data_IF_812056746370
#
_entry.id   IF_812056746370
#
_cell.length_a   1.000
_cell.length_b   1.000
_cell.length_c   1.000
_cell.angle_alpha   90.00
_cell.angle_beta   90.00
_cell.angle_gamma   90.00
#
_symmetry.space_group_name_H-M   'P 1'
#
loop_
_entity.id
_entity.type
_entity.pdbx_description
1 polymer ?
#
# COMPACT_ATOMS: atom_id res chain seq x y z
N UNK A 1 -12.51 13.23 -10.13
CA UNK A 1 -12.01 13.06 -8.65
C UNK A 1 -12.51 14.28 -7.88
N UNK A 2 -13.57 14.59 -7.68
CA UNK A 2 -14.26 15.88 -7.21
C UNK A 2 -15.38 14.82 -5.89
N UNK A 3 -15.78 13.55 -6.19
CA UNK A 3 -16.75 13.07 -5.00
C UNK A 3 -15.94 12.51 -4.03
N UNK A 4 -14.26 12.74 -4.17
CA UNK A 4 -14.14 12.04 -2.85
C UNK A 4 -13.46 12.92 -2.34
N UNK A 5 -13.47 14.06 -2.74
CA UNK A 5 -13.07 15.53 -1.47
C UNK A 5 -14.48 15.57 -1.19
N UNK A 6 -15.77 15.00 -1.60
CA UNK A 6 -17.17 15.69 -0.55
C UNK A 6 -16.78 14.60 0.55
N UNK A 7 -16.53 13.59 0.19
CA UNK A 7 -15.94 12.35 1.50
C UNK A 7 -14.88 12.24 2.38
N UNK A 8 -14.19 13.28 2.93
CA UNK A 8 -13.14 13.05 3.26
C UNK A 8 -12.86 11.56 4.12
N UNK A 9 -13.69 11.44 4.79
CA UNK A 9 -13.35 9.89 5.63
C UNK A 9 -13.49 8.31 4.44
N UNK A 10 -13.99 8.90 3.43
CA UNK A 10 -13.78 7.64 2.40
C UNK A 10 -12.69 8.01 2.00
N UNK A 11 -12.00 9.28 1.33
CA UNK A 11 -10.67 9.49 0.96
C UNK A 11 -9.20 8.31 2.00
N UNK A 12 -9.91 8.41 3.27
CA UNK A 12 -8.83 8.30 4.21
C UNK A 12 -8.60 6.64 4.35
N UNK A 13 -10.02 5.99 3.54
CA UNK A 13 -10.39 4.45 3.75
C UNK A 13 -9.88 4.05 3.02
N UNK A 14 -9.93 4.41 1.52
CA UNK A 14 -9.56 3.91 0.09
C UNK A 14 -7.75 4.12 0.40
N UNK A 15 -7.22 5.12 0.61
CA UNK A 15 -5.83 5.31 1.21
C UNK A 15 -5.17 4.04 2.50
N UNK A 16 -5.75 4.23 3.17
CA UNK A 16 -5.69 2.53 4.27
C UNK A 16 -5.29 1.67 3.66
N UNK A 17 -6.97 1.42 2.81
CA UNK A 17 -6.74 0.04 2.33
C UNK A 17 -5.60 -0.14 0.88
N UNK A 18 -5.60 0.87 -0.06
CA UNK A 18 -4.73 1.18 -0.58
C UNK A 18 -2.76 0.71 -0.16
N UNK A 19 -2.52 1.41 1.36
CA UNK A 19 -1.82 1.06 1.52
C UNK A 19 -1.90 -0.60 2.48
N UNK A 20 -2.28 -0.80 2.62
CA UNK A 20 -2.34 -2.75 3.04
C UNK A 20 -2.22 -3.31 1.87
N UNK A 21 -2.57 -3.25 1.13
CA UNK A 21 -2.02 -3.98 -0.28
C UNK A 21 -0.87 -3.53 -1.01
N UNK A 22 -0.37 -2.40 -0.81
CA UNK A 22 0.81 -2.00 -1.66
C UNK A 22 1.84 -2.69 -0.56
N UNK A 23 1.69 -2.53 0.95
CA UNK A 23 2.89 -3.01 1.42
C UNK A 23 2.75 -4.29 1.74
N UNK A 24 1.53 -5.47 1.40
CA UNK A 24 1.82 -7.02 1.76
C UNK A 24 2.60 -7.17 0.48
N UNK A 25 2.32 -7.08 -0.66
CA UNK A 25 3.08 -6.82 -1.86
C UNK A 25 4.49 -6.44 -2.04
N UNK A 26 5.12 -5.93 -1.39
CA UNK A 26 5.91 -5.45 -0.86
C UNK A 26 6.75 -6.52 0.06
N UNK A 27 5.86 -7.11 0.95
CA UNK A 27 6.59 -8.19 1.45
C UNK A 27 6.53 -9.99 0.80
N UNK A 28 5.25 -9.64 -0.08
CA UNK A 28 5.35 -11.22 -1.01
C UNK A 28 6.51 -10.91 -1.89
N UNK A 29 7.08 -9.92 -2.48
CA UNK A 29 8.29 -9.39 -3.72
C UNK A 29 9.29 -9.86 -2.24
N UNK A 30 9.54 -9.36 -1.47
CA UNK A 30 10.99 -9.47 -0.48
C UNK A 30 11.11 -11.17 -0.73
N UNK A 31 9.54 -11.86 -0.21
CA UNK A 31 10.32 -13.31 -0.04
C UNK A 31 10.55 -14.03 -1.39
N UNK A 32 9.92 -13.58 -2.66
CA UNK A 32 9.99 -14.22 -3.77
C UNK A 32 11.63 -13.62 -4.64
N UNK A 33 12.49 -12.57 -3.89
CA UNK A 33 13.28 -12.40 -4.17
C UNK A 33 14.80 -13.37 -3.16
N UNK A 34 14.08 -13.56 -2.03
CA UNK A 34 14.82 -14.46 -1.37
C UNK A 34 14.98 -15.88 -1.61
N UNK A 35 13.50 -16.05 -2.42
CA UNK A 35 13.43 -17.66 -2.58
C UNK A 35 14.05 -17.77 -4.43
N UNK A 36 14.83 -16.78 -4.73
CA UNK A 36 15.28 -16.90 -6.30
C UNK A 36 14.61 -16.89 -7.76
N UNK A 37 13.28 -16.30 -7.14
CA UNK A 37 12.29 -15.66 -7.87
C UNK A 37 12.18 -14.74 -8.69
N UNK A 38 13.31 -14.53 -9.40
CA UNK A 38 13.28 -12.50 -9.91
C UNK A 38 12.30 -12.19 -10.67
N UNK A 39 11.56 -13.00 -11.99
CA UNK A 39 10.12 -12.88 -12.76
C UNK A 39 9.26 -12.17 -12.10
N UNK A 40 8.71 -13.07 -10.91
CA UNK A 40 7.21 -13.03 -10.43
C UNK A 40 7.60 -11.52 -9.35
N UNK A 41 8.86 -11.32 -8.92
CA UNK A 41 9.08 -10.38 -7.81
C UNK A 41 9.56 -9.12 -8.68
N UNK A 42 9.81 -8.86 -10.03
CA UNK A 42 9.73 -7.57 -11.36
C UNK A 42 8.38 -7.44 -10.87
N UNK A 43 7.75 -8.11 -11.68
CA UNK A 43 6.54 -8.11 -11.89
C UNK A 43 5.69 -7.14 -11.01
N UNK A 44 5.66 -7.90 -9.86
CA UNK A 44 4.92 -7.57 -8.50
C UNK A 44 5.73 -6.25 -8.62
N UNK A 45 6.94 -5.97 -7.97
CA UNK A 45 7.59 -4.57 -7.97
C UNK A 45 6.54 -3.26 -8.78
N UNK A 46 7.04 -3.66 -9.97
CA UNK A 46 6.13 -3.09 -11.01
C UNK A 46 5.24 -2.12 -10.74
N UNK A 47 3.99 -3.12 -10.60
CA UNK A 47 2.57 -2.79 -10.05
C UNK A 47 2.47 -2.06 -8.46
N UNK A 48 3.32 -2.60 -7.32
CA UNK A 48 3.41 -1.69 -6.39
C UNK A 48 4.01 -0.29 -6.70
N UNK A 49 4.75 -0.19 -7.20
CA UNK A 49 5.23 1.47 -7.63
C UNK A 49 4.28 1.97 -8.54
N UNK A 50 3.59 1.70 -9.05
CA UNK A 50 2.21 2.33 -9.44
C UNK A 50 1.00 2.35 -8.44
N UNK A 51 0.79 1.43 -7.45
CA UNK A 51 -0.06 1.94 -6.41
C UNK A 51 0.55 3.18 -5.66
N UNK A 52 2.05 3.16 -5.42
CA UNK A 52 2.83 3.66 -4.29
C UNK A 52 2.77 4.90 -4.84
N UNK A 53 2.53 5.46 -6.01
CA UNK A 53 3.31 6.70 -7.48
C UNK A 53 1.73 7.47 -6.33
N UNK A 54 0.79 6.50 -6.90
CA UNK A 54 -0.74 7.61 -6.95
C UNK A 54 -1.13 7.78 -5.66
N UNK A 55 -1.32 6.76 -4.42
CA UNK A 55 -1.31 7.40 -3.49
C UNK A 55 -0.77 7.72 -2.79
N UNK A 56 0.97 7.67 -2.92
CA UNK A 56 2.28 9.24 -2.59
C UNK A 56 1.84 10.02 -2.91
N UNK A 57 1.21 10.41 -3.94
CA UNK A 57 1.02 11.76 -4.92
C UNK A 57 -0.32 12.23 -4.27
N UNK A 58 -1.48 11.66 -3.74
CA UNK A 58 -2.47 11.99 -3.23
C UNK A 58 -1.95 12.79 -1.99
N UNK A 59 -2.04 11.74 -0.89
CA UNK A 59 -0.94 12.28 0.07
C UNK A 59 -0.29 14.02 0.36
N UNK A 60 0.45 13.50 -0.54
CA UNK A 60 1.24 15.19 -0.64
C UNK A 60 0.57 16.10 -0.96
N UNK A 61 -0.09 16.06 -2.24
CA UNK A 61 -0.98 17.06 -2.54
C UNK A 61 -1.93 17.39 -1.53
N UNK A 62 -2.47 17.06 -0.27
CA UNK A 62 -3.19 17.01 0.30
C UNK A 62 -2.75 16.78 1.82
N UNK A 63 -1.55 17.16 2.15
CA UNK A 63 -0.59 17.32 3.30
C UNK A 63 -1.10 18.40 4.53
N UNK A 64 -1.73 19.27 4.68
CA UNK A 64 -2.80 19.87 5.11
C UNK A 64 -3.72 19.05 5.93
N UNK A 65 -4.26 18.12 5.77
CA UNK A 65 -5.36 16.82 5.80
C UNK A 65 -4.61 15.69 6.67
N UNK A 66 -3.84 15.87 7.93
CA UNK A 66 -3.42 15.27 9.08
C UNK A 66 -4.38 13.57 9.16
N UNK A 67 -5.89 13.86 9.21
CA UNK A 67 -5.96 12.73 8.82
C UNK A 67 -5.51 11.67 8.07
N UNK A 68 -5.38 11.99 6.27
CA UNK A 68 -5.02 11.22 5.41
C UNK A 68 -3.45 11.07 5.67
N UNK A 69 -3.14 11.57 6.32
CA UNK A 69 -0.97 10.99 6.56
C UNK A 69 -1.22 10.30 7.59
N UNK A 70 -2.24 9.63 8.73
CA UNK A 70 -2.58 8.88 9.94
C UNK A 70 -3.29 7.82 9.04
N UNK A 71 -4.04 7.85 8.27
CA UNK A 71 -4.30 6.53 7.16
C UNK A 71 -3.76 5.91 7.06
N UNK A 72 -2.74 6.81 5.88
CA UNK A 72 -1.55 6.26 5.02
C UNK A 72 -0.34 5.38 5.79
N UNK A 73 -0.35 6.09 6.97
CA UNK A 73 0.78 5.35 8.33
C UNK A 73 0.23 4.33 8.87
N UNK A 74 -1.37 4.21 8.94
CA UNK A 74 -2.15 3.01 9.78
C UNK A 74 -1.95 1.87 8.99
N UNK A 75 -2.28 2.24 7.63
CA UNK A 75 -2.11 1.33 6.44
C UNK A 75 -0.86 0.58 6.15
N UNK A 76 0.09 1.58 6.37
CA UNK A 76 1.60 1.14 6.50
C UNK A 76 1.87 -0.29 7.52
N UNK A 77 0.93 0.41 8.52
CA UNK A 77 1.53 -0.47 9.70
C UNK A 77 0.61 -1.80 9.55
N UNK A 78 -0.79 -1.88 9.36
CA UNK A 78 -1.12 -2.77 9.49
C UNK A 78 -0.77 -3.29 7.96
N UNK A 79 -0.70 -3.09 6.78
CA UNK A 79 0.10 -3.90 5.41
C UNK A 79 1.25 -4.84 6.15
N UNK A 80 2.30 -4.52 6.67
CA UNK A 80 3.10 -5.19 7.27
C UNK A 80 2.66 -6.43 7.94
N UNK A 81 1.87 -6.36 8.56
CA UNK A 81 0.81 -7.30 9.59
C UNK A 81 -0.03 -7.79 8.53
N UNK A 82 -0.78 -7.71 7.97
CA UNK A 82 -1.22 -8.56 6.57
C UNK A 82 -0.12 -9.36 5.65
N UNK A 83 1.03 -9.00 5.33
CA UNK A 83 1.78 -9.03 4.58
C UNK A 83 2.62 -10.33 4.91
N UNK A 84 3.05 -9.73 6.55
CA UNK A 84 3.67 -11.54 7.58
C UNK A 84 2.44 -12.59 7.09
N UNK A 85 1.32 -11.89 7.53
CA UNK A 85 0.18 -13.17 7.81
C UNK A 85 -0.12 -13.72 6.30
N UNK A 86 0.13 -13.29 5.06
CA UNK A 86 -0.03 -13.74 4.24
C UNK A 86 1.45 -14.91 3.71
N UNK A 87 2.53 -14.42 3.83
CA UNK A 87 3.80 -15.05 3.99
C UNK A 87 3.91 -16.64 4.99
N UNK A 88 2.93 -16.02 5.90
CA UNK A 88 3.27 -17.75 6.98
C UNK A 88 1.68 -18.81 6.05
N UNK A 89 0.98 -18.17 5.08
CA UNK A 89 -0.01 -19.52 4.37
C UNK A 89 0.97 -19.54 3.02
N UNK A 90 1.98 -18.91 2.67
CA UNK A 90 2.52 -19.22 1.60
C UNK A 90 3.90 -20.49 1.82
N UNK A 91 4.58 -20.34 2.90
CA UNK A 91 5.01 -21.14 4.02
C UNK A 91 4.57 -22.68 3.95
#
# INVERSE_FOLDING_TARGET
MDFLHEYPALLALVIFLARIGDVSIGTLRTILVFRGRSIPAAVLGFFEVLIWITAAGQVIRNLDAWYLTIAYAGGFAMGNIVGIWLESKLA
#
